data_IF_460380789303
#
_entry.id   IF_460380789303
#
_cell.length_a   1.000
_cell.length_b   1.000
_cell.length_c   1.000
_cell.angle_alpha   90.00
_cell.angle_beta   90.00
_cell.angle_gamma   90.00
#
_symmetry.space_group_name_H-M   'P 1'
#
loop_
_entity.id
_entity.type
_entity.pdbx_description
1 polymer ?
#
# COMPACT_ATOMS: atom_id res chain seq x y z
N UNK A 1 -22.31 -16.53 -5.47
CA UNK A 1 -21.43 -15.50 -5.35
C UNK A 1 -19.74 -15.79 -5.03
N UNK A 2 -19.40 -14.17 -5.21
CA UNK A 2 -17.72 -14.31 -5.16
C UNK A 2 -17.13 -14.99 -4.70
N UNK A 3 -15.98 -15.79 -4.67
CA UNK A 3 -15.49 -16.54 -3.36
C UNK A 3 -14.46 -15.40 -2.31
N UNK A 4 -14.11 -15.32 -1.17
CA UNK A 4 -13.60 -14.59 -0.30
C UNK A 4 -12.21 -14.23 -1.03
N UNK A 5 -11.85 -15.56 -1.44
CA UNK A 5 -10.48 -15.51 -1.91
C UNK A 5 -10.28 -14.57 -3.07
N UNK A 6 -10.98 -14.34 -3.98
CA UNK A 6 -11.27 -13.50 -5.63
C UNK A 6 -11.75 -11.94 -5.03
N UNK A 7 -12.01 -11.42 -3.80
CA UNK A 7 -12.37 -10.39 -3.46
C UNK A 7 -11.16 -9.87 -2.72
N UNK A 8 -10.52 -10.77 -1.93
CA UNK A 8 -8.54 -10.87 -1.30
C UNK A 8 -8.19 -10.64 -2.42
N UNK A 9 -7.81 -11.04 -3.67
CA UNK A 9 -7.00 -10.83 -5.13
C UNK A 9 -7.72 -9.32 -5.82
N UNK A 10 -8.63 -9.53 -5.37
CA UNK A 10 -9.31 -7.76 -6.24
C UNK A 10 -8.66 -7.00 -5.50
N UNK A 11 -8.81 -6.64 -4.16
CA UNK A 11 -8.36 -5.63 -3.42
C UNK A 11 -6.64 -5.70 -2.99
N UNK A 12 -5.98 -7.03 -3.20
CA UNK A 12 -4.67 -6.83 -3.39
C UNK A 12 -4.06 -5.64 -4.59
N UNK A 13 -4.78 -6.33 -5.99
CA UNK A 13 -4.60 -5.02 -7.37
C UNK A 13 -4.92 -3.94 -6.85
N UNK A 14 -5.99 -3.57 -5.99
CA UNK A 14 -6.20 -2.20 -5.70
C UNK A 14 -5.27 -1.70 -5.18
N UNK A 15 -4.65 -2.39 -4.33
CA UNK A 15 -3.66 -1.70 -2.92
C UNK A 15 -2.10 -1.22 -4.05
N UNK A 16 -1.63 -2.40 -5.04
CA UNK A 16 -0.91 -2.25 -5.95
C UNK A 16 -0.57 -1.19 -6.65
N UNK A 17 -2.69 -0.75 -7.06
CA UNK A 17 -2.78 0.41 -8.10
C UNK A 17 -2.36 1.54 -7.57
N UNK A 18 -2.78 2.10 -6.26
CA UNK A 18 -2.97 3.03 -5.18
C UNK A 18 -1.33 3.01 -4.72
N UNK A 19 -0.71 2.27 -4.61
CA UNK A 19 0.38 2.15 -4.35
C UNK A 19 1.85 2.46 -5.80
N UNK A 20 1.32 2.53 -7.11
CA UNK A 20 1.94 2.64 -8.18
C UNK A 20 1.68 4.02 -7.91
N UNK A 21 0.43 4.48 -8.19
CA UNK A 21 -0.45 5.92 -8.09
C UNK A 21 0.84 6.84 -7.12
N UNK A 22 1.18 6.59 -6.15
CA UNK A 22 1.39 7.12 -5.00
C UNK A 22 3.33 7.13 -5.53
N UNK A 23 3.78 6.18 -5.80
CA UNK A 23 5.20 6.59 -6.35
C UNK A 23 5.55 7.46 -7.62
N UNK A 24 4.14 7.15 -8.31
CA UNK A 24 4.17 8.35 -9.68
C UNK A 24 4.20 9.78 -8.96
N UNK A 25 3.34 9.85 -8.37
CA UNK A 25 3.29 11.81 -7.37
C UNK A 25 4.18 11.56 -7.07
N UNK A 26 5.50 10.95 -6.29
CA UNK A 26 6.61 11.30 -5.51
C UNK A 26 7.68 11.44 -6.84
N UNK A 27 7.66 10.58 -7.54
CA UNK A 27 8.61 10.53 -8.49
C UNK A 27 8.56 12.15 -9.32
N UNK A 28 6.98 12.72 -9.60
CA UNK A 28 6.90 13.84 -9.95
C UNK A 28 7.08 14.78 -8.81
N UNK A 29 7.26 14.92 -7.76
CA UNK A 29 7.80 16.09 -6.73
C UNK A 29 9.32 15.98 -6.77
N UNK A 30 9.85 14.93 -6.81
CA UNK A 30 11.20 14.64 -7.15
C UNK A 30 11.77 15.12 -8.48
N UNK A 31 10.87 15.58 -9.49
CA UNK A 31 11.28 16.14 -10.55
C UNK A 31 11.42 17.41 -10.74
N UNK A 32 10.20 17.94 -10.09
CA UNK A 32 9.58 19.12 -9.63
C UNK A 32 10.59 20.06 -8.83
N UNK A 33 11.17 19.34 -7.81
CA UNK A 33 12.18 19.45 -6.87
C UNK A 33 13.46 20.42 -7.59
N UNK A 34 14.03 19.22 -8.67
CA UNK A 34 15.16 19.34 -9.36
C UNK A 34 15.01 20.30 -10.46
N UNK A 35 14.03 20.47 -11.30
CA UNK A 35 13.62 21.59 -11.71
C UNK A 35 13.25 22.95 -11.42
N UNK A 36 13.22 22.99 -9.82
CA UNK A 36 13.38 24.31 -8.97
C UNK A 36 14.91 24.55 -8.78
N UNK A 37 15.38 23.63 -8.61
CA UNK A 37 17.23 23.62 -8.36
C UNK A 37 18.11 24.29 -9.34
N UNK A 38 17.65 23.53 -10.10
CA UNK A 38 18.04 23.81 -11.43
C UNK A 38 18.18 25.03 -12.10
N UNK A 39 16.55 26.05 -11.97
CA UNK A 39 16.01 27.06 -12.02
C UNK A 39 16.64 28.24 -11.18
N UNK A 40 17.08 27.87 -9.91
CA UNK A 40 17.64 28.92 -8.84
C UNK A 40 19.20 29.03 -9.13
N UNK A 41 19.77 27.81 -10.04
CA UNK A 41 20.61 27.91 -9.83
C UNK A 41 21.34 28.65 -11.39
N UNK A 42 20.70 28.95 -12.37
CA UNK A 42 20.24 29.96 -13.43
C UNK A 42 20.49 31.09 -13.30
N UNK A 43 19.32 31.78 -12.16
CA UNK A 43 18.88 32.65 -11.99
C UNK A 43 19.94 33.35 -10.97
N UNK A 44 20.62 32.81 -10.35
CA UNK A 44 21.97 32.87 -9.69
C UNK A 44 23.45 33.06 -10.17
N UNK A 45 23.53 32.34 -11.23
CA UNK A 45 24.21 32.67 -12.15
C UNK A 45 24.18 33.86 -13.11
N UNK A 46 22.89 34.23 -13.80
CA UNK A 46 22.36 35.36 -14.32
C UNK A 46 22.48 36.62 -13.40
N UNK A 47 22.38 36.70 -11.59
CA UNK A 47 22.72 37.50 -11.10
C UNK A 47 24.38 37.61 -10.77
N UNK A 48 25.28 36.70 -10.69
CA UNK A 48 26.38 37.13 -10.97
C UNK A 48 26.89 37.61 -12.18
N UNK A 49 26.73 37.60 -13.19
CA UNK A 49 26.82 38.14 -14.39
C UNK A 49 26.57 39.32 -14.18
N UNK A 50 25.21 40.22 -13.49
CA UNK A 50 24.61 41.06 -13.51
C UNK A 50 25.82 42.41 -12.67
N UNK A 51 26.05 41.82 -12.66
CA UNK A 51 27.33 42.93 -11.16
C UNK A 51 28.78 42.78 -12.16
N UNK A 52 28.80 42.66 -13.54
CA UNK A 52 30.14 42.25 -14.49
C UNK A 52 29.76 43.91 -15.24
N UNK A 53 28.90 44.71 -15.50
CA UNK A 53 28.28 46.04 -16.09
C UNK A 53 26.76 46.49 -15.61
N UNK A 54 27.04 47.52 -15.89
CA UNK A 54 25.59 48.72 -15.86
C UNK A 54 24.47 47.98 -16.75
N UNK A 55 25.13 47.65 -18.23
CA UNK A 55 23.87 46.88 -18.69
C UNK A 55 23.17 45.33 -18.60
N UNK A 56 24.18 45.00 -18.27
CA UNK A 56 23.77 43.27 -17.87
C UNK A 56 23.17 43.67 -16.38
N UNK A 57 23.61 44.67 -15.20
CA UNK A 57 22.26 44.98 -14.65
C UNK A 57 21.22 45.34 -14.66
N UNK A 58 20.77 46.38 -15.65
CA UNK A 58 19.73 46.74 -16.00
C UNK A 58 19.11 45.58 -16.86
N UNK A 59 19.73 44.54 -17.79
CA UNK A 59 19.17 43.62 -18.33
C UNK A 59 18.03 42.95 -17.28
N UNK A 60 19.16 42.05 -16.30
CA UNK A 60 18.64 41.34 -15.07
C UNK A 60 17.33 41.91 -14.33
N UNK A 61 17.37 43.41 -13.81
CA UNK A 61 16.22 44.07 -13.34
C UNK A 61 14.92 43.57 -13.96
N UNK A 62 15.33 43.90 -15.39
CA UNK A 62 14.15 43.84 -15.97
C UNK A 62 13.41 42.44 -16.38
N UNK A 63 14.30 41.17 -15.98
CA UNK A 63 13.80 39.43 -15.90
C UNK A 63 13.34 39.74 -14.35
N UNK A 64 13.71 39.90 -13.33
CA UNK A 64 13.41 39.88 -12.18
C UNK A 64 11.57 39.83 -12.04
N UNK A 65 10.87 40.41 -12.83
CA UNK A 65 9.60 40.18 -12.50
C UNK A 65 9.60 38.57 -13.28
N UNK A 66 9.93 38.47 -14.45
CA UNK A 66 9.25 36.78 -14.51
C UNK A 66 10.31 36.00 -13.85
N UNK A 67 11.29 36.07 -13.37
CA UNK A 67 11.73 35.00 -12.62
C UNK A 67 10.88 34.79 -10.79
N UNK A 68 10.24 36.12 -10.66
CA UNK A 68 9.30 36.20 -9.80
C UNK A 68 7.80 35.09 -9.57
N UNK A 69 7.86 35.36 -11.26
CA UNK A 69 6.30 34.57 -12.09
C UNK A 69 6.78 32.96 -11.70
N UNK A 70 8.05 32.81 -12.32
CA UNK A 70 8.20 31.50 -12.63
C UNK A 70 8.30 30.69 -11.04
N UNK A 71 9.00 31.21 -10.08
CA UNK A 71 9.22 30.80 -8.65
C UNK A 71 7.74 30.03 -8.32
N UNK A 72 6.99 31.56 -8.36
CA UNK A 72 5.69 31.25 -7.65
C UNK A 72 4.96 30.12 -8.46
N UNK A 73 5.10 29.97 -9.56
CA UNK A 73 4.41 29.01 -10.56
C UNK A 73 4.76 27.40 -9.95
N UNK A 74 6.00 27.15 -10.10
CA UNK A 74 7.08 26.52 -9.29
C UNK A 74 6.37 25.73 -7.83
N UNK A 75 6.25 26.99 -7.09
CA UNK A 75 5.81 26.66 -5.76
C UNK A 75 4.42 26.57 -5.47
N UNK A 76 3.37 26.78 -6.42
CA UNK A 76 2.10 26.58 -6.15
C UNK A 76 1.54 24.90 -7.08
N UNK A 77 2.80 24.63 -8.24
CA UNK A 77 2.79 23.15 -8.79
C UNK A 77 3.14 22.52 -7.65
N UNK A 78 3.95 22.47 -6.86
CA UNK A 78 4.55 21.80 -5.73
C UNK A 78 3.65 21.45 -4.66
N UNK A 79 2.81 23.00 -3.91
CA UNK A 79 2.30 22.82 -3.23
C UNK A 79 0.56 21.38 -3.46
N UNK A 80 0.17 21.73 -4.99
CA UNK A 80 -0.75 20.73 -5.49
C UNK A 80 -0.24 19.70 -5.80
N UNK A 81 0.85 19.45 -5.73
CA UNK A 81 1.49 17.94 -5.46
C UNK A 81 1.87 17.49 -4.48
N UNK A 82 2.38 17.91 -3.23
CA UNK A 82 1.73 17.56 -2.05
C UNK A 82 0.77 17.49 -1.50
N UNK A 83 -0.39 17.93 -1.90
CA UNK A 83 -1.95 17.83 -1.19
C UNK A 83 -1.84 16.12 -1.99
N UNK A 84 -2.11 16.39 -3.44
CA UNK A 84 -2.31 14.90 -3.85
C UNK A 84 -1.51 14.01 -3.59
N UNK A 85 -0.34 13.92 -3.03
CA UNK A 85 0.40 12.95 -2.43
C UNK A 85 -0.30 12.50 -1.20
N UNK A 86 -0.62 13.55 -0.38
CA UNK A 86 -1.39 13.22 1.41
C UNK A 86 -2.53 12.89 0.56
N UNK A 87 -3.08 13.09 0.18
CA UNK A 87 -4.55 12.50 -0.63
C UNK A 87 -4.44 10.94 -1.13
N UNK A 88 -3.32 10.50 -1.95
CA UNK A 88 -2.71 9.39 -2.41
C UNK A 88 -2.43 8.52 -1.11
N UNK A 89 -1.94 8.80 -0.33
CA UNK A 89 -1.34 7.92 1.26
C UNK A 89 -2.49 7.86 1.68
N UNK A 90 -4.04 8.55 2.27
CA UNK A 90 -5.26 8.45 2.54
C UNK A 90 -5.76 7.07 2.00
N UNK A 91 -5.78 7.06 0.32
CA UNK A 91 -6.30 6.30 -0.22
C UNK A 91 -5.65 5.00 0.08
N UNK A 92 -4.31 5.00 -0.27
CA UNK A 92 -3.74 3.75 -0.35
C UNK A 92 -3.57 3.16 1.40
N UNK A 93 -3.96 4.19 2.43
CA UNK A 93 -4.37 3.39 3.73
C UNK A 93 -5.26 2.73 3.69
N UNK A 94 -6.50 3.53 3.32
CA UNK A 94 -7.46 2.71 3.38
C UNK A 94 -8.02 1.98 2.75
N UNK A 95 -7.52 1.14 0.91
CA UNK A 95 -7.09 0.43 0.47
C UNK A 95 -6.80 -1.18 1.45
N UNK A 96 -5.47 -0.84 2.06
CA UNK A 96 -4.91 -1.59 3.11
C UNK A 96 -6.17 -1.98 4.06
N UNK A 97 -6.36 -1.15 4.67
CA UNK A 97 -7.42 -1.47 6.19
C UNK A 97 -8.67 -2.62 5.21
N UNK A 98 -9.24 -2.24 3.89
CA UNK A 98 -10.07 -3.09 3.33
C UNK A 98 -9.60 -4.46 3.18
N UNK A 99 -8.67 -4.16 2.37
CA UNK A 99 -7.73 -5.88 2.24
C UNK A 99 -7.56 -6.19 3.19
N UNK A 100 -7.27 -6.10 4.59
CA UNK A 100 -7.22 -6.95 6.01
C UNK A 100 -8.15 -7.08 6.36
N UNK A 101 -9.69 -6.44 6.22
CA UNK A 101 -10.60 -6.97 6.98
C UNK A 101 -11.08 -7.86 5.99
N UNK A 102 -10.33 -8.22 4.67
CA UNK A 102 -11.16 -9.38 3.93
C UNK A 102 -10.17 -10.49 4.34
N UNK A 103 -8.53 -10.22 4.49
CA UNK A 103 -7.71 -11.05 5.20
C UNK A 103 -8.28 -11.88 6.45
N UNK A 104 -8.59 -11.40 7.19
CA UNK A 104 -9.26 -11.80 8.80
C UNK A 104 -10.56 -12.49 8.93
N UNK A 105 -11.43 -12.35 7.73
CA UNK A 105 -12.71 -12.59 7.96
C UNK A 105 -12.11 -14.25 6.90
N UNK A 106 -11.62 -14.23 6.03
CA UNK A 106 -10.92 -15.57 5.70
C UNK A 106 -9.89 -16.22 6.45
N UNK A 107 -9.25 -16.16 7.22
CA UNK A 107 -8.62 -16.36 8.12
C UNK A 107 -9.65 -17.16 9.17
N UNK A 108 -10.59 -16.23 9.57
CA UNK A 108 -11.70 -17.13 10.50
C UNK A 108 -12.63 -17.79 10.43
N UNK A 109 -12.89 -17.63 8.50
CA UNK A 109 -13.39 -18.91 7.96
C UNK A 109 -13.03 -20.55 7.73
N UNK A 110 -11.72 -20.39 7.20
CA UNK A 110 -10.61 -21.08 7.60
C UNK A 110 -10.28 -22.12 9.17
N UNK A 111 -10.50 -20.76 9.66
CA UNK A 111 -10.20 -21.32 11.20
C UNK A 111 -11.37 -22.63 11.77
N UNK A 112 -12.26 -22.18 11.36
CA UNK A 112 -14.06 -22.52 11.74
C UNK A 112 -13.75 -23.86 10.83
N UNK A 113 -13.10 -23.78 9.70
CA UNK A 113 -13.69 -25.31 8.86
C UNK A 113 -12.33 -26.36 9.29
N UNK A 114 -11.78 -25.40 9.79
CA UNK A 114 -10.39 -27.24 10.53
C UNK A 114 -10.75 -27.15 11.95
N UNK A 115 -11.58 -26.58 12.19
CA UNK A 115 -12.24 -26.91 13.50
C UNK A 115 -13.15 -27.86 13.56
N UNK A 116 -13.90 -27.60 12.84
CA UNK A 116 -14.74 -28.52 12.44
C UNK A 116 -14.62 -29.81 11.88
N UNK A 117 -13.48 -29.80 10.86
CA UNK A 117 -12.92 -31.07 10.70
C UNK A 117 -12.07 -31.86 11.37
N UNK A 118 -11.46 -31.43 12.06
CA UNK A 118 -10.93 -31.74 13.85
C UNK A 118 -11.89 -32.20 14.66
N UNK A 119 -13.01 -31.78 14.54
CA UNK A 119 -14.14 -32.36 15.54
C UNK A 119 -14.60 -33.61 15.05
N UNK A 120 -15.15 -33.66 13.87
CA UNK A 120 -15.21 -34.90 12.79
C UNK A 120 -14.10 -35.53 13.11
N UNK A 121 -13.33 -35.37 12.92
CA UNK A 121 -12.17 -36.70 13.09
C UNK A 121 -11.86 -37.33 14.33
N UNK A 122 -11.90 -36.14 15.54
CA UNK A 122 -11.69 -36.80 16.72
C UNK A 122 -13.27 -37.60 17.07
N UNK A 123 -14.34 -37.91 16.52
CA UNK A 123 -15.69 -38.61 17.15
C UNK A 123 -15.13 -39.68 16.10
N UNK A 124 -14.88 -39.87 14.74
CA UNK A 124 -14.78 -40.93 13.91
C UNK A 124 -13.61 -41.83 14.97
N UNK A 125 -12.47 -41.23 15.41
CA UNK A 125 -11.44 -41.90 15.88
C UNK A 125 -11.80 -42.48 17.17
N UNK A 126 -12.44 -42.02 17.71
CA UNK A 126 -13.34 -42.40 19.27
C UNK A 126 -14.04 -43.17 18.65
N UNK A 127 -15.05 -43.23 17.76
CA UNK A 127 -15.83 -44.74 17.73
C UNK A 127 -15.41 -45.89 17.13
N UNK A 128 -14.10 -45.61 16.47
CA UNK A 128 -13.47 -46.60 15.86
C UNK A 128 -12.62 -47.57 16.81
N UNK A 129 -12.33 -46.78 18.39
CA UNK A 129 -11.77 -46.79 19.56
C UNK A 129 -12.86 -47.41 20.59
N UNK A 130 -13.92 -47.32 20.31
CA UNK A 130 -15.03 -47.82 21.41
C UNK A 130 -15.20 -49.00 20.79
N UNK A 131 -15.40 -48.99 19.67
CA UNK A 131 -16.14 -50.49 18.74
C UNK A 131 -14.46 -51.73 18.44
N UNK A 132 -13.84 -50.84 18.76
CA UNK A 132 -12.17 -52.00 19.04
C UNK A 132 -12.43 -52.42 20.40
N UNK A 133 -12.62 -51.44 21.94
CA UNK A 133 -12.78 -51.92 22.68
C UNK A 133 -13.84 -52.47 23.11
N UNK A 134 -14.73 -53.20 22.92
CA UNK A 134 -16.21 -53.95 22.52
C UNK A 134 -15.93 -55.13 22.14
N UNK A 135 -15.50 -55.19 20.77
CA UNK A 135 -14.61 -56.90 20.58
C UNK A 135 -13.45 -56.84 21.27
N UNK A 136 -13.03 -56.84 22.21
CA UNK A 136 -11.92 -57.28 22.80
C UNK A 136 -12.48 -57.57 24.07
N UNK A 137 -13.95 -56.85 24.72
CA UNK A 137 -14.59 -57.27 25.64
C UNK A 137 -15.36 -59.04 25.74
N UNK A 138 -15.62 -58.59 24.33
CA UNK A 138 -16.50 -59.84 24.15
C UNK A 138 -15.61 -61.12 23.46
N UNK A 139 -14.51 -60.64 23.18
CA UNK A 139 -13.33 -62.08 22.96
C UNK A 139 -12.57 -62.56 24.36
N UNK A 140 -12.51 -61.49 25.16
CA UNK A 140 -11.88 -62.04 26.59
C UNK A 140 -13.23 -62.65 27.39
N UNK A 141 -13.98 -62.04 27.18
CA UNK A 141 -15.65 -63.10 28.47
C UNK A 141 -15.54 -64.47 27.96
N UNK A 142 -15.44 -64.86 26.72
CA UNK A 142 -15.36 -66.56 26.54
C UNK A 142 -14.37 -66.88 26.91
N UNK A 143 -13.60 -67.10 27.94
CA UNK A 143 -12.38 -67.55 27.85
C UNK A 143 -12.27 -68.03 29.72
N UNK A 144 -13.76 -67.61 30.04
CA UNK A 144 -13.74 -68.65 31.67
C UNK A 144 -15.09 -69.01 31.59
N UNK A 145 -15.00 -70.32 31.22
CA UNK A 145 -16.06 -71.74 31.36
C UNK A 145 -15.53 -73.04 31.61
#
# INVERSE_FOLDING_TARGET
>A
MKSLKTLIRLHKNEVDEKRRHLTQLREHDDQLTLRRQQFEAQVEMERQLSGTSVDMAVAFANFLPQIKLQRNALEQARQQLLIAIHRAEEDLAQAFQELKRFELAEEERIRKEKAELARKEAMMLDEIAAQRHLRQQEEGGTGEE
#
